data_IF_969988777686
#
_entry.id   IF_969988777686
#
_cell.length_a   1.000
_cell.length_b   1.000
_cell.length_c   1.000
_cell.angle_alpha   90.00
_cell.angle_beta   90.00
_cell.angle_gamma   90.00
#
_symmetry.space_group_name_H-M   'P 1'
#
loop_
_entity.id
_entity.type
_entity.pdbx_description
1 polymer ?
#
# COMPACT_ATOMS: atom_id res chain seq x y z
N UNK A 1 -7.12 15.80 19.55
CA UNK A 1 -6.14 15.84 20.77
C UNK A 1 -6.61 17.20 20.97
N UNK A 2 -5.30 18.01 20.65
CA UNK A 2 -5.29 19.29 21.01
C UNK A 2 -6.51 19.94 20.40
N UNK A 3 -6.67 20.24 19.10
CA UNK A 3 -7.81 20.83 18.28
C UNK A 3 -8.94 21.20 18.86
N UNK A 4 -9.53 19.73 19.66
CA UNK A 4 -10.29 19.98 20.24
C UNK A 4 -10.19 19.96 21.71
N UNK A 5 -9.19 20.12 22.65
CA UNK A 5 -8.76 19.66 24.11
C UNK A 5 -9.67 18.87 24.37
N UNK A 6 -9.44 17.73 23.99
CA UNK A 6 -9.87 16.31 24.49
C UNK A 6 -8.51 16.19 25.02
N UNK A 7 -9.01 15.50 26.47
CA UNK A 7 -8.19 14.64 27.35
C UNK A 7 -7.08 13.93 26.95
N UNK A 8 -6.11 13.62 26.67
CA UNK A 8 -5.19 12.22 25.73
C UNK A 8 -5.95 11.02 26.62
N UNK A 9 -5.83 11.07 28.05
CA UNK A 9 -6.26 10.13 29.00
C UNK A 9 -7.57 9.09 28.44
N UNK A 10 -8.28 9.88 27.80
CA UNK A 10 -9.84 9.50 27.19
C UNK A 10 -9.64 8.97 25.81
N UNK A 11 -8.84 8.92 25.28
CA UNK A 11 -8.46 8.61 23.39
C UNK A 11 -7.49 7.54 23.91
N UNK A 12 -7.94 6.36 22.89
CA UNK A 12 -7.56 5.68 22.40
C UNK A 12 -7.36 5.32 21.39
N UNK A 13 -6.36 4.66 20.63
CA UNK A 13 -6.53 4.71 19.06
C UNK A 13 -6.44 3.15 19.30
N UNK A 14 -7.21 2.25 17.92
CA UNK A 14 -7.35 0.65 18.08
C UNK A 14 -7.54 0.65 16.35
N UNK A 15 -5.61 0.46 15.85
CA UNK A 15 -5.64 0.40 14.22
C UNK A 15 -6.53 -0.95 13.59
N UNK A 16 -7.15 -0.54 12.59
CA UNK A 16 -7.34 -1.87 11.60
C UNK A 16 -6.32 -2.68 11.31
N UNK A 17 -7.32 -4.38 11.18
CA UNK A 17 -6.57 -5.24 11.22
C UNK A 17 -7.60 -6.02 9.59
N UNK A 18 -6.29 -7.04 9.05
CA UNK A 18 -6.58 -7.73 7.83
C UNK A 18 -7.40 -9.03 8.37
N UNK A 19 -8.59 -9.64 7.19
CA UNK A 19 -8.75 -10.88 7.36
C UNK A 19 -7.25 -12.08 6.88
N UNK A 20 -7.76 -12.85 7.74
CA UNK A 20 -6.61 -14.24 7.14
C UNK A 20 -7.13 -14.57 5.22
N UNK A 21 -5.76 -14.72 4.79
CA UNK A 21 -6.28 -15.09 3.24
C UNK A 21 -7.05 -16.57 3.20
N UNK A 22 -7.85 -16.47 2.35
CA UNK A 22 -8.76 -17.68 1.96
C UNK A 22 -7.90 -18.93 1.23
N UNK A 23 -8.59 -20.00 1.71
CA UNK A 23 -7.66 -20.96 0.72
C UNK A 23 -7.54 -21.17 -1.16
N UNK A 24 -8.90 -20.20 -1.20
CA UNK A 24 -9.19 -19.90 -2.69
C UNK A 24 -7.90 -18.68 -3.21
N UNK A 25 -7.73 -17.61 -2.56
CA UNK A 25 -6.67 -16.47 -2.83
C UNK A 25 -5.12 -17.18 -2.38
N UNK A 26 -4.98 -18.33 -1.40
CA UNK A 26 -3.43 -18.56 -1.63
C UNK A 26 -3.19 -19.59 -2.62
N UNK A 27 -4.25 -20.15 -3.24
CA UNK A 27 -3.96 -21.31 -4.55
C UNK A 27 -3.98 -20.23 -6.22
N UNK A 28 -3.88 -18.77 -6.06
CA UNK A 28 -3.63 -18.17 -6.69
C UNK A 28 -2.74 -18.04 -7.39
N UNK A 29 -2.10 -18.76 -8.52
CA UNK A 29 -0.73 -18.84 -9.15
C UNK A 29 -1.15 -17.77 -10.59
N UNK A 30 0.33 -16.58 -10.62
CA UNK A 30 -0.07 -15.82 -11.38
C UNK A 30 1.54 -15.94 -12.42
N UNK A 31 1.72 -15.99 -13.08
CA UNK A 31 2.59 -16.19 -13.96
C UNK A 31 3.69 -14.79 -13.79
N UNK A 32 4.73 -15.06 -13.49
CA UNK A 32 6.03 -13.87 -12.98
C UNK A 32 6.70 -13.30 -14.88
N UNK A 33 6.99 -12.67 -15.04
CA UNK A 33 8.17 -12.02 -15.90
C UNK A 33 9.38 -11.94 -15.49
N UNK A 34 10.26 -13.01 -15.80
CA UNK A 34 11.55 -12.99 -15.55
C UNK A 34 12.26 -11.75 -15.90
N UNK A 35 11.38 -10.71 -16.95
CA UNK A 35 12.34 -9.70 -17.57
C UNK A 35 12.00 -8.45 -17.24
N UNK A 36 10.36 -8.33 -16.84
CA UNK A 36 9.74 -7.05 -16.40
C UNK A 36 9.45 -7.64 -15.12
N UNK A 37 9.65 -6.19 -14.22
CA UNK A 37 8.88 -5.96 -12.79
C UNK A 37 7.79 -5.50 -12.66
N UNK A 38 6.70 -5.57 -12.05
CA UNK A 38 5.67 -5.04 -12.23
C UNK A 38 5.59 -3.84 -10.83
N UNK A 39 5.39 -2.79 -10.54
CA UNK A 39 4.83 -1.90 -9.58
C UNK A 39 3.75 -1.53 -10.12
N UNK A 40 2.96 -1.48 -8.69
CA UNK A 40 1.28 -1.52 -8.47
C UNK A 40 0.94 -0.43 -7.45
N UNK A 41 -0.26 0.27 -8.17
CA UNK A 41 -1.08 1.61 -7.07
C UNK A 41 -2.32 0.81 -7.32
N UNK A 42 -3.05 0.84 -6.27
CA UNK A 42 -4.22 0.14 -5.88
C UNK A 42 -5.05 0.95 -5.26
N UNK A 43 -6.36 1.55 -5.60
CA UNK A 43 -7.03 2.61 -4.96
C UNK A 43 -7.88 3.19 -5.65
N UNK A 44 -8.79 4.21 -5.51
CA UNK A 44 -9.43 4.83 -6.08
C UNK A 44 -8.97 6.12 -6.64
N UNK A 45 -9.04 6.24 -7.75
CA UNK A 45 -8.20 7.31 -8.44
C UNK A 45 -8.34 9.09 -8.18
N UNK A 46 -8.18 9.28 -7.22
CA UNK A 46 -8.44 10.46 -6.32
C UNK A 46 -7.45 11.34 -5.77
N UNK A 47 -7.32 12.41 -5.74
CA UNK A 47 -6.26 13.53 -5.36
C UNK A 47 -6.09 13.02 -3.90
N UNK A 48 -6.63 12.66 -3.20
CA UNK A 48 -6.75 11.92 -1.35
C UNK A 48 -5.52 10.87 -1.54
N UNK A 49 -5.76 9.83 -2.65
CA UNK A 49 -4.20 8.69 -3.08
C UNK A 49 -3.58 8.90 -3.46
N UNK A 50 -3.48 10.10 -4.24
CA UNK A 50 -1.77 10.56 -4.84
C UNK A 50 -1.17 10.10 -6.15
N UNK A 51 -2.49 9.59 -7.06
CA UNK A 51 -2.19 9.17 -8.09
C UNK A 51 -0.67 9.62 -9.12
N UNK A 52 -0.86 11.19 -8.95
CA UNK A 52 -0.27 11.68 -9.87
C UNK A 52 1.62 11.66 -9.26
N UNK A 53 1.75 11.53 -8.00
CA UNK A 53 2.85 11.37 -7.14
C UNK A 53 3.15 9.78 -7.70
N UNK A 54 2.51 9.11 -8.07
CA UNK A 54 2.85 7.84 -8.71
C UNK A 54 3.33 7.59 -10.37
N UNK A 55 2.75 8.38 -11.01
CA UNK A 55 2.88 8.38 -12.09
C UNK A 55 4.14 9.32 -12.38
N UNK A 56 4.53 10.43 -11.54
CA UNK A 56 6.07 11.25 -11.42
C UNK A 56 7.02 10.28 -10.88
N UNK A 57 6.86 9.49 -9.69
CA UNK A 57 7.93 8.45 -9.81
C UNK A 57 8.25 7.53 -10.83
N UNK A 58 7.47 6.97 -11.23
CA UNK A 58 7.27 6.11 -12.36
C UNK A 58 8.22 6.51 -13.38
N UNK A 59 7.88 7.71 -13.67
CA UNK A 59 8.83 8.88 -14.97
C UNK A 59 10.53 8.96 -14.62
N UNK A 60 10.73 8.71 -13.33
CA UNK A 60 11.91 8.79 -12.80
C UNK A 60 12.65 7.50 -12.97
N UNK A 61 12.03 6.46 -12.32
CA UNK A 61 12.57 5.02 -12.84
C UNK A 61 12.16 4.59 -13.68
N UNK A 62 11.96 4.88 -14.74
CA UNK A 62 11.49 4.52 -15.95
C UNK A 62 13.44 5.43 -17.17
N UNK A 63 13.80 6.46 -16.50
CA UNK A 63 15.00 7.23 -16.63
C UNK A 63 16.21 5.87 -16.88
N UNK A 64 15.98 5.06 -15.40
CA UNK A 64 16.84 4.57 -15.00
C UNK A 64 17.52 2.83 -15.13
N UNK A 65 15.70 2.20 -15.88
CA UNK A 65 15.24 1.04 -16.14
C UNK A 65 13.85 1.03 -17.08
N UNK A 66 14.43 0.58 -17.86
CA UNK A 66 12.89 0.20 -18.59
C UNK A 66 12.62 -1.19 -18.59
N UNK A 67 13.41 -2.16 -17.88
CA UNK A 67 12.55 -3.36 -16.85
C UNK A 67 11.61 -3.72 -16.32
N UNK A 68 10.56 -2.22 -16.65
CA UNK A 68 9.49 -2.45 -15.71
C UNK A 68 8.06 -1.56 -16.23
N UNK A 69 6.96 -2.20 -15.36
CA UNK A 69 5.99 -2.09 -15.87
C UNK A 69 5.18 -1.26 -14.84
N UNK A 70 3.96 -0.10 -14.53
CA UNK A 70 3.30 0.20 -13.56
C UNK A 70 2.07 -0.17 -14.40
N UNK A 71 1.06 -0.26 -13.00
CA UNK A 71 -0.01 -0.75 -12.91
C UNK A 71 -1.04 0.44 -12.10
N UNK A 72 -1.71 0.89 -12.87
CA UNK A 72 -2.55 1.83 -12.02
C UNK A 72 -4.24 1.18 -11.83
N UNK A 73 -4.33 0.12 -9.99
CA UNK A 73 -5.60 -0.20 -10.23
C UNK A 73 -6.68 0.49 -9.75
N UNK A 74 -7.57 0.78 -10.39
CA UNK A 74 -9.05 1.73 -9.68
C UNK A 74 -9.78 1.90 -10.64
N UNK A 75 -10.73 2.82 -9.51
CA UNK A 75 -11.18 4.24 -10.88
C UNK A 75 -11.45 5.58 -10.04
N UNK A 76 -11.65 6.37 -10.85
CA UNK A 76 -11.98 7.46 -9.83
C UNK A 76 -11.83 8.85 -10.74
N UNK A 77 -12.22 10.21 -10.52
CA UNK A 77 -12.14 11.64 -11.00
C UNK A 77 -11.07 11.85 -11.38
N UNK A 78 -10.15 11.09 -11.05
CA UNK A 78 -8.55 11.59 -11.88
C UNK A 78 -8.10 10.68 -13.12
N UNK A 79 -8.75 9.34 -12.99
CA UNK A 79 -7.84 8.90 -14.29
C UNK A 79 -8.16 9.20 -15.59
N UNK A 80 -8.63 10.04 -16.02
CA UNK A 80 -8.49 10.50 -17.44
C UNK A 80 -6.78 11.51 -17.80
N UNK A 81 -6.76 12.22 -15.91
CA UNK A 81 -5.98 12.92 -15.75
C UNK A 81 -4.25 12.20 -15.53
N UNK A 82 -4.66 11.20 -15.17
CA UNK A 82 -3.37 10.13 -14.97
C UNK A 82 -2.89 9.29 -16.84
N UNK A 83 -3.84 9.09 -17.15
CA UNK A 83 -3.87 8.48 -18.85
C UNK A 83 -3.35 9.53 -19.32
N UNK A 84 -3.20 11.02 -19.81
CA UNK A 84 -2.87 12.31 -19.86
C UNK A 84 -1.39 12.63 -19.48
N UNK A 85 -1.55 12.61 -18.34
CA UNK A 85 -0.10 12.59 -17.66
C UNK A 85 1.18 11.61 -17.96
N UNK A 86 0.47 10.28 -18.31
CA UNK A 86 2.02 9.53 -18.41
C UNK A 86 2.19 9.66 -19.83
N UNK A 87 0.98 10.10 -20.71
CA UNK A 87 1.32 10.57 -21.96
C UNK A 87 1.92 11.81 -22.36
N UNK A 88 2.24 12.46 -21.55
CA UNK A 88 3.10 13.76 -21.07
C UNK A 88 4.08 13.60 -20.94
N UNK A 89 4.15 12.36 -19.97
CA UNK A 89 5.96 12.20 -19.45
C UNK A 89 6.79 11.30 -20.79
N UNK A 90 5.87 10.81 -21.58
CA UNK A 90 6.21 9.67 -21.99
C UNK A 90 6.49 8.44 -22.30
N UNK A 91 5.21 7.94 -21.37
CA UNK A 91 5.33 6.38 -20.27
C UNK A 91 4.24 5.85 -20.46
N UNK A 92 3.12 6.18 -21.19
CA UNK A 92 2.27 5.37 -21.58
C UNK A 92 2.26 3.93 -21.82
N UNK A 93 3.81 3.72 -22.88
CA UNK A 93 3.34 1.82 -22.91
C UNK A 93 4.33 1.54 -22.15
N UNK A 94 3.90 1.86 -20.81
CA UNK A 94 4.83 1.55 -19.85
C UNK A 94 3.54 1.21 -18.63
N UNK A 95 2.60 1.89 -18.64
CA UNK A 95 1.16 1.83 -17.69
C UNK A 95 0.40 1.38 -17.97
N UNK A 96 -0.04 0.36 -17.57
CA UNK A 96 -1.63 -0.48 -17.76
C UNK A 96 -2.48 0.26 -16.28
N UNK A 97 -4.13 0.75 -16.89
CA UNK A 97 -4.70 0.86 -16.47
C UNK A 97 -6.03 0.25 -16.02
N UNK A 98 -6.25 -0.60 -14.86
CA UNK A 98 -6.77 -1.71 -15.11
C UNK A 98 -8.22 -1.25 -15.34
N UNK A 99 -8.70 -0.93 -15.14
CA UNK A 99 -10.42 0.21 -14.10
C UNK A 99 -10.40 -0.71 -12.97
N UNK A 100 -11.37 -1.03 -12.20
CA UNK A 100 -11.74 -1.13 -10.76
C UNK A 100 -11.96 -2.67 -10.79
N UNK A 101 -10.88 -3.19 -9.77
CA UNK A 101 -10.92 -4.29 -9.54
C UNK A 101 -11.93 -4.77 -8.53
N UNK A 102 -12.36 -6.35 -8.38
CA UNK A 102 -12.77 -6.63 -7.43
C UNK A 102 -12.33 -7.93 -6.74
N UNK A 103 -12.79 -8.10 -5.25
CA UNK A 103 -12.25 -9.81 -4.71
C UNK A 103 -11.03 -10.33 -5.44
N UNK A 104 -11.29 -11.71 -5.87
CA UNK A 104 -10.23 -12.37 -6.20
C UNK A 104 -9.07 -11.62 -7.26
N UNK A 105 -9.83 -10.82 -8.33
CA UNK A 105 -9.01 -9.85 -9.61
C UNK A 105 -8.19 -8.88 -8.20
N UNK A 106 -8.34 -8.79 -7.56
CA UNK A 106 -7.46 -7.42 -6.56
C UNK A 106 -6.46 -8.40 -6.26
N UNK A 107 -6.37 -9.81 -5.28
CA UNK A 107 -5.32 -10.55 -5.15
C UNK A 107 -4.62 -11.03 -6.46
N UNK A 108 -5.23 -11.38 -7.62
CA UNK A 108 -4.24 -12.19 -9.24
C UNK A 108 -3.75 -10.75 -9.57
N UNK A 109 -4.13 -9.59 -9.00
CA UNK A 109 -2.95 -8.47 -9.49
C UNK A 109 -1.98 -8.24 -8.35
N UNK A 110 -2.08 -8.18 -7.24
CA UNK A 110 -1.32 -8.12 -6.47
C UNK A 110 -0.61 -9.39 -6.31
N UNK A 111 -0.35 -10.51 -6.73
CA UNK A 111 0.28 -11.36 -6.91
C UNK A 111 1.00 -11.83 -8.05
N UNK A 112 0.74 -10.84 -9.03
CA UNK A 112 1.19 -10.71 -10.25
C UNK A 112 2.33 -8.93 -10.17
N UNK A 113 2.78 -8.80 -8.45
CA UNK A 113 3.25 -7.30 -8.76
C UNK A 113 4.47 -7.71 -8.12
N UNK A 114 5.66 -6.97 -8.24
CA UNK A 114 6.95 -7.33 -7.65
C UNK A 114 6.69 -6.09 -6.52
N UNK A 115 6.27 -4.96 -6.34
CA UNK A 115 6.47 -3.59 -5.47
C UNK A 115 4.42 -2.90 -5.56
N UNK A 116 4.34 -2.98 -4.17
CA UNK A 116 2.90 -2.10 -4.11
C UNK A 116 3.09 -0.49 -3.69
N UNK A 117 2.66 0.53 -4.30
CA UNK A 117 3.33 1.82 -3.72
C UNK A 117 1.81 2.32 -3.12
N UNK A 118 1.57 3.24 -2.12
CA UNK A 118 0.69 4.00 -1.78
C UNK A 118 1.21 5.27 -0.94
N UNK A 119 0.71 6.29 -2.32
CA UNK A 119 1.38 7.71 -1.78
C UNK A 119 0.19 8.31 -1.80
N UNK A 120 -0.83 7.90 -0.58
CA UNK A 120 -1.56 8.82 -0.43
C UNK A 120 -1.21 10.12 0.03
N UNK A 121 -1.46 11.34 -0.17
CA UNK A 121 -1.90 12.44 0.65
C UNK A 121 -2.50 12.39 2.09
N UNK A 122 -3.66 11.65 1.97
CA UNK A 122 -4.18 11.27 3.03
C UNK A 122 -4.77 9.94 3.71
N UNK A 123 -3.96 9.49 4.19
CA UNK A 123 -5.46 8.10 4.73
C UNK A 123 -5.20 7.67 5.92
N UNK A 124 -6.72 7.87 6.38
CA UNK A 124 -6.70 7.41 7.65
C UNK A 124 -5.99 5.86 8.15
N UNK A 125 -6.64 4.86 7.42
CA UNK A 125 -5.23 3.39 8.15
C UNK A 125 -4.61 2.91 6.58
N UNK A 126 -5.14 2.80 5.46
CA UNK A 126 -4.66 1.99 4.63
C UNK A 126 -4.25 0.34 4.63
N UNK A 127 -6.14 0.15 4.62
CA UNK A 127 -5.58 -1.98 4.13
C UNK A 127 -4.93 -2.03 2.96
N UNK A 128 -4.83 -1.68 1.91
CA UNK A 128 -4.46 -2.38 0.58
C UNK A 128 -2.59 -2.57 1.13
N UNK A 129 -1.64 -1.82 1.57
CA UNK A 129 -0.75 -2.14 1.60
C UNK A 129 -0.25 -3.54 2.44
N UNK A 130 -1.13 -3.62 3.84
CA UNK A 130 -1.45 -5.03 4.93
C UNK A 130 -1.57 -6.07 3.05
N UNK A 131 -2.69 -6.23 2.58
CA UNK A 131 -3.08 -6.93 1.44
C UNK A 131 -2.11 -7.76 0.76
N UNK A 132 -1.58 -6.15 0.30
CA UNK A 132 -0.30 -6.51 -0.81
C UNK A 132 0.97 -7.26 0.54
N UNK A 133 1.22 -6.98 1.58
CA UNK A 133 2.37 -7.74 2.24
C UNK A 133 1.58 -9.35 2.32
N UNK A 134 0.59 -9.57 3.01
CA UNK A 134 -0.32 -11.15 3.10
C UNK A 134 0.13 -11.42 1.74
N UNK A 135 0.20 -11.24 0.76
CA UNK A 135 0.73 -12.07 -1.00
C UNK A 135 2.40 -12.16 -1.06
N UNK A 136 2.93 -11.28 0.17
CA UNK A 136 4.36 -11.31 -0.20
C UNK A 136 5.22 -10.27 -1.10
N UNK A 137 4.04 -8.81 -1.32
CA UNK A 137 4.74 -7.79 -2.41
C UNK A 137 4.88 -6.87 -1.01
N UNK A 138 6.43 -6.55 -1.73
CA UNK A 138 7.31 -5.30 -0.96
C UNK A 138 5.90 -4.28 -0.92
N UNK A 139 5.66 -3.28 0.69
CA UNK A 139 5.05 -2.15 -0.10
C UNK A 139 6.09 -0.67 0.15
N UNK A 140 5.39 -0.10 -0.65
CA UNK A 140 6.21 1.52 -0.33
C UNK A 140 4.96 2.52 0.12
N UNK A 141 4.63 3.06 0.87
CA UNK A 141 3.63 3.92 1.97
C UNK A 141 3.92 5.18 2.18
N UNK A 142 2.86 6.02 1.92
CA UNK A 142 2.94 7.27 2.70
C UNK A 142 2.91 7.38 4.15
N UNK A 143 4.10 8.23 4.69
CA UNK A 143 4.58 8.46 6.19
C UNK A 143 2.93 9.12 6.59
N UNK A 144 2.17 9.61 5.69
CA UNK A 144 0.76 10.08 6.13
C UNK A 144 -0.17 9.33 6.18
N UNK A 145 0.11 8.27 6.05
CA UNK A 145 -1.35 7.03 6.53
C UNK A 145 -0.89 6.53 7.91
N UNK A 146 -1.90 6.01 8.24
CA UNK A 146 -2.25 5.63 9.52
C UNK A 146 -1.60 4.48 9.65
N UNK A 147 -1.30 3.39 8.58
CA UNK A 147 -0.88 2.17 8.73
C UNK A 147 0.52 2.34 9.09
N UNK A 148 1.24 3.60 8.66
CA UNK A 148 2.53 4.01 8.93
C UNK A 148 3.10 4.07 10.10
N UNK A 149 2.12 4.09 11.36
CA UNK A 149 2.32 4.07 12.36
C UNK A 149 2.14 2.67 13.33
N UNK A 150 2.07 1.74 12.44
CA UNK A 150 2.31 0.28 12.71
C UNK A 150 3.02 -0.51 12.15
N UNK A 151 3.32 -0.60 10.61
CA UNK A 151 3.73 -1.39 9.81
C UNK A 151 5.43 -0.90 9.84
N UNK A 152 6.53 -1.85 10.02
CA UNK A 152 7.96 -1.62 10.11
C UNK A 152 8.71 -2.18 8.87
N UNK A 153 8.31 -3.22 8.13
CA UNK A 153 8.64 -3.65 7.05
C UNK A 153 8.27 -3.34 5.87
N UNK A 154 8.05 -1.98 5.62
CA UNK A 154 7.57 -1.16 4.54
C UNK A 154 8.74 -0.16 4.34
N UNK A 155 8.58 0.59 3.03
CA UNK A 155 9.49 1.55 2.82
C UNK A 155 8.47 2.74 3.22
N UNK A 156 8.33 4.05 3.87
CA UNK A 156 8.17 4.83 4.33
C UNK A 156 8.35 6.45 3.75
N UNK A 157 7.97 6.95 2.68
CA UNK A 157 8.49 7.89 2.18
C UNK A 157 7.12 9.70 2.11
N UNK A 158 7.52 10.72 1.96
CA UNK A 158 6.57 11.64 2.38
C UNK A 158 5.76 11.18 0.51
N UNK A 159 4.48 11.57 0.76
CA UNK A 159 4.23 11.36 -0.81
C UNK A 159 4.48 12.37 -1.93
N UNK A 160 4.94 13.67 -1.28
CA UNK A 160 5.61 14.83 -2.28
C UNK A 160 7.05 14.18 -2.60
N UNK A 161 7.72 13.60 -1.58
CA UNK A 161 8.97 13.52 -2.35
C UNK A 161 9.07 12.16 -3.54
N UNK A 162 9.15 12.63 -4.30
CA UNK A 162 8.52 11.48 -5.71
C UNK A 162 10.11 11.22 -5.62
N UNK A 163 11.41 11.71 -5.74
CA UNK A 163 12.85 11.47 -5.98
C UNK A 163 12.96 9.81 -4.27
N UNK A 164 12.58 10.02 -3.23
CA UNK A 164 12.79 8.90 -2.30
C UNK A 164 11.75 8.05 -3.09
N UNK A 165 10.89 8.20 -3.28
CA UNK A 165 9.42 7.18 -3.74
C UNK A 165 10.06 6.16 -5.12
N UNK A 166 10.27 7.03 -6.33
CA UNK A 166 11.08 6.38 -7.12
C UNK A 166 12.63 5.68 -6.99
N UNK A 167 13.53 5.98 -5.82
CA UNK A 167 14.56 5.32 -5.45
C UNK A 167 14.33 4.26 -4.47
N UNK A 168 13.19 4.27 -3.87
CA UNK A 168 12.73 3.25 -2.58
C UNK A 168 11.83 2.41 -4.16
N UNK A 169 11.31 3.03 -5.45
CA UNK A 169 11.22 1.39 -5.75
C UNK A 169 12.27 1.00 -7.11
N UNK A 170 12.74 1.38 -7.37
CA UNK A 170 14.39 1.30 -8.27
C UNK A 170 14.71 0.35 -7.06
N UNK A 171 15.21 0.49 -5.72
CA UNK A 171 16.12 -0.36 -4.63
C UNK A 171 15.73 -1.60 -4.76
N UNK A 172 14.29 -1.25 -4.69
CA UNK A 172 13.35 -2.59 -4.53
C UNK A 172 13.79 -4.24 -5.70
N UNK A 173 13.35 -3.28 -6.89
CA UNK A 173 13.55 -3.76 -8.18
C UNK A 173 14.43 -4.73 -8.39
N UNK A 174 15.78 -3.53 -8.10
CA UNK A 174 16.87 -3.75 -8.22
C UNK A 174 17.60 -5.20 -7.54
N UNK A 175 17.34 -4.68 -6.16
CA UNK A 175 18.75 -5.65 -5.42
C UNK A 175 17.74 -6.29 -4.65
N UNK A 176 17.78 -7.90 -4.81
CA UNK A 176 17.25 -8.96 -4.23
C UNK A 176 17.16 -9.28 -2.79
N UNK A 177 18.29 -8.65 -2.50
CA UNK A 177 18.04 -8.74 -1.21
C UNK A 177 17.45 -7.96 -0.28
N UNK A 178 17.14 -7.13 -0.79
CA UNK A 178 16.40 -5.71 0.10
C UNK A 178 14.69 -6.37 -0.56
N UNK A 179 14.58 -7.10 -2.03
CA UNK A 179 13.25 -7.26 -2.16
C UNK A 179 12.94 -8.58 -0.95
N UNK A 180 13.66 -9.18 -1.11
CA UNK A 180 13.52 -10.58 0.17
C UNK A 180 13.40 -10.64 1.56
N UNK A 181 13.94 -9.39 1.93
CA UNK A 181 13.75 -9.15 3.27
C UNK A 181 12.40 -8.17 3.75
N UNK A 182 11.64 -7.48 3.15
CA UNK A 182 10.55 -6.67 3.01
C UNK A 182 9.59 -7.87 2.70
N UNK A 183 9.39 -8.90 1.66
CA UNK A 183 9.00 -9.74 1.71
C UNK A 183 8.41 -10.35 2.60
N UNK A 184 9.90 -11.34 3.27
CA UNK A 184 9.71 -12.49 4.16
C UNK A 184 9.29 -11.39 5.73
N UNK A 185 9.66 -10.57 5.83
CA UNK A 185 10.05 -9.73 7.16
C UNK A 185 8.39 -9.81 6.95
N UNK A 186 7.97 -8.57 6.02
CA UNK A 186 6.59 -8.08 5.51
C UNK A 186 5.54 -9.03 5.77
N UNK A 187 4.91 -10.20 5.31
CA UNK A 187 4.18 -10.99 5.68
C UNK A 187 4.55 -11.58 6.51
N UNK A 188 5.28 -11.82 7.48
CA UNK A 188 5.29 -12.15 9.18
C UNK A 188 4.45 -10.99 9.94
N UNK A 189 5.04 -10.12 9.82
CA UNK A 189 4.49 -8.71 10.70
C UNK A 189 2.80 -8.77 10.36
N UNK A 190 2.64 -8.47 9.15
CA UNK A 190 1.44 -8.26 8.71
C UNK A 190 0.26 -9.72 9.60
N UNK A 191 1.08 -10.84 9.55
CA UNK A 191 0.11 -12.01 9.83
C UNK A 191 0.03 -11.60 11.65
N UNK A 192 0.71 -10.84 11.94
CA UNK A 192 0.29 -10.78 13.50
C UNK A 192 -0.86 -9.77 13.51
N UNK A 193 -0.96 -9.03 12.68
CA UNK A 193 -1.65 -7.82 12.54
C UNK A 193 -3.29 -8.23 12.29
N UNK A 194 -4.41 -8.52 13.44
CA UNK A 194 -5.75 -9.35 13.30
C UNK A 194 -6.49 -8.58 14.27
N UNK A 195 -8.14 -9.27 13.47
CA UNK A 195 -9.34 -8.47 14.01
C UNK A 195 -9.37 -8.86 15.34
N UNK A 196 -8.77 -9.97 16.06
CA UNK A 196 -8.72 -10.56 17.43
C UNK A 196 -8.07 -9.67 18.37
N UNK A 197 -6.85 -9.21 17.98
CA UNK A 197 -6.19 -8.24 18.91
C UNK A 197 -6.83 -6.65 18.80
N UNK A 198 -7.32 -6.35 17.56
CA UNK A 198 -8.02 -5.25 17.46
C UNK A 198 -9.51 -5.59 18.32
N UNK A 199 -10.61 -6.18 18.38
CA UNK A 199 -11.44 -6.65 19.07
C UNK A 199 -11.13 -6.75 20.64
N UNK A 200 -10.17 -7.63 21.12
CA UNK A 200 -10.03 -7.79 22.36
C UNK A 200 -9.59 -5.85 23.00
N UNK A 201 -8.61 -5.32 22.53
CA UNK A 201 -8.26 -4.10 22.66
C UNK A 201 -9.78 -3.23 23.11
N UNK A 202 -10.52 -3.32 22.23
CA UNK A 202 -11.78 -2.72 22.48
C UNK A 202 -12.57 -2.98 23.87
N UNK A 203 -12.64 -4.15 23.74
CA UNK A 203 -13.26 -5.29 25.35
C UNK A 203 -12.68 -4.69 26.46
N UNK A 204 -11.01 -4.49 26.23
CA UNK A 204 -9.89 -4.02 27.29
C UNK A 204 -10.75 -2.43 27.71
N UNK A 205 -10.62 -1.79 26.98
CA UNK A 205 -11.12 -0.21 27.14
C UNK A 205 -12.30 -0.38 27.75
N UNK A 206 -13.65 -1.04 27.16
CA UNK A 206 -14.83 -0.96 28.23
C UNK A 206 -14.62 -1.61 29.42
N UNK A 207 -14.29 -2.78 30.02
CA UNK A 207 -13.77 -3.04 31.77
C UNK A 207 -12.94 -1.61 32.03
N UNK A 208 -11.78 -1.65 31.42
CA UNK A 208 -11.25 -0.61 32.21
C UNK A 208 -12.65 0.88 32.45
N UNK A 209 -13.09 1.01 31.61
CA UNK A 209 -14.31 2.32 31.59
C UNK A 209 -15.29 1.55 32.96
N UNK A 210 -15.76 0.58 32.80
CA UNK A 210 -16.66 0.41 33.66
C UNK A 210 -16.01 0.03 35.30
N UNK A 211 -15.05 -0.03 35.35
CA UNK A 211 -14.69 -0.38 36.73
C UNK A 211 -13.82 0.55 37.30
N UNK A 212 -13.32 1.94 36.74
CA UNK A 212 -13.10 3.15 37.30
C UNK A 212 -14.48 4.06 37.56
N UNK A 213 -15.42 3.38 37.43
CA UNK A 213 -17.03 4.41 37.30
C UNK A 213 -17.49 3.80 38.53
N UNK A 214 -17.24 2.78 39.59
CA UNK A 214 -17.16 2.04 40.69
C UNK A 214 -16.08 2.65 41.96
#
# INVERSE_FOLDING_TARGET
IEKYHIDPAKVTTVHNAVEPLSEEIKSIEVPHSPKEKVVTFLGRITMQKGPEYFVEAAARVLKKTNRVRFVMAGSGDMMDKMILLSAQRNISDRFHFTGFLRGKQVYEMLKASDVYVMPSVSEPFGISPLEAMQVGVPSIISKQSGCAEILTNVIKTDYWDIDAMADAIYSIITYPAIYKQLREEGEREVNEIKWKYAGQKVIDIYHKVMHNNN
#
